data_IF_781938320698
#
_entry.id   IF_781938320698
#
_cell.length_a   1.000
_cell.length_b   1.000
_cell.length_c   1.000
_cell.angle_alpha   90.00
_cell.angle_beta   90.00
_cell.angle_gamma   90.00
#
_symmetry.space_group_name_H-M   'P 1'
#
loop_
_entity.id
_entity.type
_entity.pdbx_description
1 polymer ?
#
# COMPACT_ATOMS: atom_id res chain seq x y z
N UNK A 1 21.11 -18.51 8.25
CA UNK A 1 21.23 -18.09 6.97
C UNK A 1 21.45 -19.49 6.07
N UNK A 2 20.95 -19.89 4.99
CA UNK A 2 21.37 -20.94 4.06
C UNK A 2 22.56 -20.62 3.46
N UNK A 3 23.61 -20.71 3.90
CA UNK A 3 25.08 -19.84 3.75
C UNK A 3 25.31 -20.84 1.87
N UNK A 4 24.90 -21.90 2.10
CA UNK A 4 25.27 -22.42 0.61
C UNK A 4 24.70 -22.38 -0.26
N UNK A 5 23.16 -21.48 -0.27
CA UNK A 5 22.46 -20.72 -1.28
C UNK A 5 22.04 -19.37 -1.46
N UNK A 6 23.18 -18.85 -0.16
CA UNK A 6 23.16 -17.16 -0.15
C UNK A 6 21.81 -16.70 -0.29
N UNK A 7 20.69 -17.02 0.18
CA UNK A 7 18.94 -16.58 0.32
C UNK A 7 18.97 -16.26 1.94
N UNK A 8 18.47 -14.94 2.39
CA UNK A 8 17.72 -14.28 3.08
C UNK A 8 16.08 -14.16 2.94
N UNK A 9 15.50 -15.00 4.34
CA UNK A 9 14.25 -14.96 4.56
C UNK A 9 13.97 -13.75 5.68
N UNK A 10 13.27 -12.91 5.28
CA UNK A 10 13.01 -12.06 6.45
C UNK A 10 11.17 -11.82 6.23
N UNK A 11 10.79 -11.80 7.43
CA UNK A 11 9.11 -11.19 7.48
C UNK A 11 9.35 -10.10 8.26
N UNK A 12 9.11 -8.80 7.03
CA UNK A 12 8.73 -7.63 7.39
C UNK A 12 7.28 -6.88 6.97
N UNK A 13 6.66 -5.97 7.67
CA UNK A 13 5.46 -5.14 7.78
C UNK A 13 6.21 -3.99 6.23
N UNK A 14 5.45 -3.80 5.59
CA UNK A 14 5.34 -2.79 4.19
C UNK A 14 4.20 -2.00 4.41
N UNK A 15 4.45 -0.51 4.85
CA UNK A 15 3.63 0.47 4.53
C UNK A 15 3.59 1.38 3.30
N UNK A 16 3.01 1.38 2.72
CA UNK A 16 2.90 2.02 1.74
C UNK A 16 1.85 2.80 1.69
N UNK A 17 2.29 4.16 1.13
CA UNK A 17 1.49 5.61 0.40
C UNK A 17 1.28 6.31 0.17
N UNK A 18 0.68 6.23 -0.75
CA UNK A 18 0.44 7.01 -2.02
C UNK A 18 -1.06 8.00 -2.67
N UNK A 19 -0.64 9.27 -2.93
CA UNK A 19 -2.15 9.96 -3.56
C UNK A 19 -2.86 9.81 -4.46
N UNK A 20 -3.89 9.05 -4.59
CA UNK A 20 -4.91 9.34 -5.68
C UNK A 20 -5.82 10.34 -6.03
N UNK A 21 -5.75 11.22 -6.90
CA UNK A 21 -6.27 12.12 -7.33
C UNK A 21 -7.77 11.90 -7.69
N UNK A 22 -8.51 10.52 -8.01
CA UNK A 22 -9.81 10.64 -7.91
C UNK A 22 -10.00 9.92 -7.24
N UNK A 23 -9.38 9.76 -5.30
CA UNK A 23 -10.00 9.76 -4.49
C UNK A 23 -10.49 10.96 -3.88
N UNK A 24 -10.52 12.20 -4.34
CA UNK A 24 -10.38 13.52 -3.18
C UNK A 24 -11.51 13.55 -3.58
N UNK A 25 -12.63 14.35 -2.19
CA UNK A 25 -13.65 14.88 -2.24
C UNK A 25 -13.82 15.68 -0.91
N UNK A 26 -14.63 16.82 -1.56
CA UNK A 26 -15.18 18.14 -0.11
C UNK A 26 -15.21 17.70 0.80
N UNK A 27 -14.63 17.64 1.91
CA UNK A 27 -15.42 17.50 3.11
C UNK A 27 -16.48 17.88 3.55
N UNK A 28 -16.90 19.06 3.20
CA UNK A 28 -18.05 19.95 3.78
C UNK A 28 -19.79 19.42 2.81
N UNK A 29 -18.80 18.63 1.80
CA UNK A 29 -20.26 18.31 1.14
C UNK A 29 -20.84 16.55 2.03
N UNK A 30 -19.79 16.04 2.45
CA UNK A 30 -19.97 14.72 3.19
C UNK A 30 -19.82 14.70 4.12
N UNK A 31 -21.05 15.53 5.72
CA UNK A 31 -20.75 15.98 6.89
C UNK A 31 -19.34 15.61 7.50
N UNK A 32 -18.24 16.23 6.94
CA UNK A 32 -16.98 16.51 7.62
C UNK A 32 -16.04 15.35 7.69
N UNK A 33 -16.66 14.23 6.33
CA UNK A 33 -15.73 12.72 6.58
C UNK A 33 -14.57 12.87 5.94
N UNK A 34 -13.35 12.76 6.72
CA UNK A 34 -11.65 12.83 6.36
C UNK A 34 -11.03 11.77 5.75
N UNK A 35 -11.64 10.46 6.16
CA UNK A 35 -10.92 9.40 6.00
C UNK A 35 -12.29 8.25 6.18
N UNK A 36 -12.02 7.19 5.10
CA UNK A 36 -12.21 6.26 5.19
C UNK A 36 -11.80 4.90 4.32
N UNK A 37 -12.47 3.74 5.03
CA UNK A 37 -11.33 2.70 4.93
C UNK A 37 -12.62 1.84 3.74
N UNK A 38 -11.70 1.58 2.47
CA UNK A 38 -11.68 0.49 1.57
C UNK A 38 -11.11 -0.22 1.36
N UNK A 39 -11.40 -1.64 0.96
CA UNK A 39 -10.64 -2.86 0.75
C UNK A 39 -10.16 -2.66 -0.47
N UNK A 40 -8.97 -2.99 -0.14
CA UNK A 40 -7.98 -2.89 -1.22
C UNK A 40 -8.11 -3.38 -2.63
N UNK A 41 -8.77 -4.47 -2.22
CA UNK A 41 -9.40 -5.08 -4.42
C UNK A 41 -10.07 -4.43 -5.33
N UNK A 42 -10.72 -3.08 -5.04
CA UNK A 42 -11.62 -2.21 -5.48
C UNK A 42 -10.86 -0.60 -5.98
N UNK A 43 -9.68 -0.64 -5.41
CA UNK A 43 -8.83 0.47 -5.30
C UNK A 43 -7.94 0.24 -6.66
N UNK A 44 -7.12 1.56 -7.52
CA UNK A 44 -5.99 0.87 -7.98
C UNK A 44 -4.90 0.88 -6.90
N UNK A 45 -3.85 0.46 -7.25
CA UNK A 45 -2.87 0.49 -5.99
C UNK A 45 -1.41 0.11 -6.87
N UNK A 46 -0.09 0.88 -6.36
CA UNK A 46 0.99 0.64 -7.27
C UNK A 46 1.31 -0.96 -6.71
N UNK A 47 1.98 -1.47 -8.28
CA UNK A 47 2.47 -2.79 -8.18
C UNK A 47 3.97 -2.74 -7.62
N UNK A 48 4.04 -3.09 -6.24
CA UNK A 48 5.26 -3.25 -5.52
C UNK A 48 6.04 -4.63 -5.60
N UNK A 49 6.68 -4.81 -6.30
CA UNK A 49 7.82 -6.20 -6.44
C UNK A 49 9.54 -6.08 -5.96
N UNK A 50 9.32 -6.91 -5.13
CA UNK A 50 10.61 -6.76 -4.78
C UNK A 50 11.93 -7.45 -5.70
N UNK A 51 12.20 -6.38 -6.57
CA UNK A 51 13.26 -6.82 -7.17
C UNK A 51 14.59 -7.19 -6.39
N UNK A 52 14.92 -8.49 -5.80
CA UNK A 52 16.70 -8.22 -5.42
C UNK A 52 16.49 -10.02 -6.00
N UNK A 53 17.66 -10.28 -6.73
CA UNK A 53 18.03 -11.33 -7.63
C UNK A 53 19.73 -11.93 -6.70
#
# INVERSE_FOLDING_TARGET
>A
MDERNQVLTTRSWLNINWIDKRLRWNDSEWEGIKTIYIPHQRLWKPDIILVNK
#
